data_IF_918128844304
#
_entry.id   IF_918128844304
#
_cell.length_a   1.000
_cell.length_b   1.000
_cell.length_c   1.000
_cell.angle_alpha   90.00
_cell.angle_beta   90.00
_cell.angle_gamma   90.00
#
_symmetry.space_group_name_H-M   'P 1'
#
loop_
_entity.id
_entity.type
_entity.pdbx_description
1 polymer ?
#
# COMPACT_ATOMS: atom_id res chain seq x y z
N UNK A 1 65.47 5.64 -47.71
CA UNK A 1 65.56 5.14 -46.49
C UNK A 1 64.08 4.32 -46.14
N UNK A 2 64.14 3.20 -45.90
CA UNK A 2 62.69 2.60 -45.49
C UNK A 2 62.25 2.93 -44.29
N UNK A 3 60.66 2.93 -44.30
CA UNK A 3 60.21 2.17 -42.73
C UNK A 3 58.79 1.98 -43.31
N UNK A 4 58.47 0.53 -43.42
CA UNK A 4 57.27 0.21 -43.66
C UNK A 4 56.66 0.12 -42.16
N UNK A 5 55.16 0.70 -42.09
CA UNK A 5 54.41 0.58 -40.59
C UNK A 5 52.89 -0.25 -41.80
N UNK A 6 52.39 -1.50 -41.08
CA UNK A 6 51.35 -2.52 -41.53
C UNK A 6 50.28 -2.33 -40.62
N UNK A 7 49.58 -1.40 -41.24
CA UNK A 7 48.10 -1.47 -40.43
C UNK A 7 47.33 -2.66 -40.24
N UNK A 8 47.44 -3.13 -39.19
CA UNK A 8 46.55 -4.23 -38.45
C UNK A 8 44.81 -3.92 -38.30
N UNK A 9 43.85 -4.24 -39.19
CA UNK A 9 42.70 -4.07 -39.06
C UNK A 9 42.29 -4.85 -37.54
N UNK A 10 41.75 -3.52 -36.66
CA UNK A 10 41.37 -3.60 -35.35
C UNK A 10 39.77 -4.27 -35.58
N UNK A 11 39.47 -5.50 -34.69
CA UNK A 11 38.54 -6.27 -35.13
C UNK A 11 37.80 -5.43 -33.57
N UNK A 12 36.58 -4.81 -33.97
CA UNK A 12 35.64 -4.23 -32.81
C UNK A 12 34.88 -4.97 -32.79
N UNK A 13 34.97 -6.08 -31.70
CA UNK A 13 33.94 -7.13 -31.15
C UNK A 13 33.09 -6.22 -30.49
N UNK A 14 31.77 -5.31 -30.85
CA UNK A 14 30.82 -4.94 -30.10
C UNK A 14 30.26 -5.85 -28.78
N UNK A 15 30.70 -6.06 -28.10
CA UNK A 15 29.96 -6.75 -26.78
C UNK A 15 28.86 -5.96 -26.19
N UNK A 16 27.72 -6.79 -27.15
CA UNK A 16 26.38 -6.21 -26.60
C UNK A 16 26.14 -7.17 -25.07
N UNK A 17 26.34 -6.07 -24.16
CA UNK A 17 25.93 -6.37 -22.80
C UNK A 17 24.07 -6.26 -22.43
N UNK A 18 23.27 -7.50 -23.25
CA UNK A 18 22.46 -7.08 -22.50
C UNK A 18 22.43 -7.49 -21.31
N UNK A 19 22.35 -6.34 -20.32
CA UNK A 19 21.40 -6.22 -19.03
C UNK A 19 20.11 -6.70 -18.96
N UNK A 20 19.61 -8.39 -19.05
CA UNK A 20 18.93 -8.38 -19.08
C UNK A 20 18.26 -8.15 -17.34
N UNK A 21 17.61 -6.87 -16.97
CA UNK A 21 17.40 -6.79 -15.97
C UNK A 21 16.10 -6.96 -16.12
N UNK A 22 16.05 -8.43 -15.06
CA UNK A 22 14.61 -9.53 -14.79
C UNK A 22 13.66 -8.84 -13.96
N UNK A 23 12.88 -8.38 -15.17
CA UNK A 23 11.36 -7.55 -14.68
C UNK A 23 11.03 -9.31 -14.40
N UNK A 24 10.97 -9.32 -13.16
CA UNK A 24 9.96 -10.79 -12.76
C UNK A 24 8.69 -9.51 -12.38
N UNK A 25 8.11 -10.33 -13.41
CA UNK A 25 5.95 -10.06 -13.37
C UNK A 25 5.99 -10.09 -12.07
N UNK A 26 5.47 -8.36 -11.73
CA UNK A 26 4.98 -8.58 -10.00
C UNK A 26 3.50 -7.51 -10.26
N UNK A 27 2.80 -7.77 -9.21
CA UNK A 27 1.82 -6.46 -8.92
C UNK A 27 2.36 -5.15 -9.32
N UNK A 28 2.25 -4.46 -10.18
CA UNK A 28 2.48 -2.96 -9.97
C UNK A 28 1.18 -2.69 -9.09
N UNK A 29 1.62 -2.10 -7.90
CA UNK A 29 0.37 -1.32 -6.80
C UNK A 29 0.77 0.20 -6.55
N UNK A 30 -0.09 1.01 -6.98
CA UNK A 30 -0.61 2.30 -6.71
C UNK A 30 -1.01 2.55 -5.57
N UNK A 31 -0.64 4.14 -5.16
CA UNK A 31 -2.08 4.51 -4.11
C UNK A 31 -3.50 4.37 -3.89
N UNK A 32 -3.50 3.74 -2.85
CA UNK A 32 -5.54 3.13 -2.46
C UNK A 32 -5.31 1.76 -3.18
N UNK A 33 -4.55 1.18 -3.59
CA UNK A 33 -4.19 -0.16 -4.34
C UNK A 33 -4.23 -1.07 -2.94
N UNK A 34 -3.82 -0.71 -1.86
CA UNK A 34 -3.98 -1.44 -0.23
C UNK A 34 -4.00 -0.13 0.68
N UNK A 35 -4.52 -1.14 1.69
CA UNK A 35 -4.93 0.08 2.62
C UNK A 35 -4.57 -0.90 4.14
N UNK A 36 -4.84 -0.70 5.54
CA UNK A 36 -4.51 -1.11 6.23
C UNK A 36 -6.01 -1.22 7.10
N UNK A 37 -5.95 -2.45 7.69
CA UNK A 37 -7.61 -2.51 7.89
C UNK A 37 -7.44 -2.66 9.42
N UNK A 38 -6.46 -3.14 10.27
CA UNK A 38 -6.01 -3.52 11.79
C UNK A 38 -4.37 -3.42 12.31
N UNK A 39 -4.33 -2.83 13.46
CA UNK A 39 -2.87 -2.35 13.94
C UNK A 39 -2.87 -3.18 15.78
N UNK A 40 -2.25 -4.28 16.20
CA UNK A 40 -2.08 -4.30 17.17
C UNK A 40 -0.73 -4.37 17.60
N UNK A 41 0.06 -3.42 18.10
CA UNK A 41 1.36 -2.56 18.21
C UNK A 41 2.10 -3.27 19.61
N UNK A 42 1.63 -4.24 20.61
CA UNK A 42 1.45 -4.76 21.84
C UNK A 42 0.98 -5.93 22.14
N UNK A 43 1.06 -7.00 21.14
CA UNK A 43 0.44 -8.40 21.05
C UNK A 43 1.36 -9.15 22.17
N UNK A 44 2.40 -9.19 22.32
CA UNK A 44 3.23 -9.85 23.60
C UNK A 44 2.54 -9.54 24.85
N UNK A 45 2.35 -7.90 24.87
CA UNK A 45 1.37 -8.20 26.31
C UNK A 45 0.26 -9.11 26.91
N UNK A 46 -0.44 -10.00 25.67
CA UNK A 46 -1.11 -10.63 26.09
C UNK A 46 -1.01 -11.57 27.06
N UNK A 47 -1.86 -12.30 28.07
CA UNK A 47 -1.81 -12.96 28.84
C UNK A 47 -1.93 -14.80 28.23
N UNK A 48 -0.53 -15.76 28.21
CA UNK A 48 -0.37 -16.44 27.36
C UNK A 48 0.75 -16.40 25.92
N UNK A 49 0.93 -14.82 26.06
CA UNK A 49 2.08 -14.31 25.02
C UNK A 49 3.44 -14.90 24.69
N UNK A 50 3.45 -16.41 25.97
CA UNK A 50 4.87 -17.47 25.32
C UNK A 50 4.50 -18.31 23.90
N UNK A 51 3.45 -18.41 23.64
CA UNK A 51 3.42 -19.71 22.70
C UNK A 51 2.40 -19.56 21.64
N UNK A 52 3.08 -19.14 20.31
CA UNK A 52 1.82 -19.32 19.22
C UNK A 52 0.81 -19.34 18.94
N UNK A 53 0.49 -18.23 18.96
CA UNK A 53 -1.11 -17.26 19.03
C UNK A 53 -1.11 -17.40 17.52
N UNK A 54 0.34 -17.91 16.22
CA UNK A 54 0.02 -17.76 15.05
C UNK A 54 1.04 -18.63 14.25
N UNK A 55 1.36 -20.30 14.63
CA UNK A 55 1.53 -21.27 14.48
C UNK A 55 2.45 -20.64 14.38
N UNK A 56 3.45 -19.71 13.81
CA UNK A 56 4.89 -19.60 13.74
C UNK A 56 5.64 -19.91 14.79
N UNK A 57 6.60 -21.00 14.01
CA UNK A 57 7.18 -21.35 15.45
C UNK A 57 8.87 -20.37 15.61
N UNK A 58 8.72 -20.32 16.60
CA UNK A 58 9.82 -18.77 17.23
C UNK A 58 9.22 -17.64 17.81
N UNK A 59 7.65 -18.27 18.37
CA UNK A 59 7.36 -17.10 19.12
C UNK A 59 7.78 -16.08 19.92
N UNK A 60 7.64 -14.78 18.97
CA UNK A 60 7.36 -13.72 19.75
C UNK A 60 7.03 -12.34 18.74
N UNK A 61 5.83 -12.47 18.27
CA UNK A 61 5.36 -11.59 17.41
C UNK A 61 4.68 -10.36 18.16
N UNK A 62 5.62 -9.40 18.40
CA UNK A 62 4.76 -8.08 19.27
C UNK A 62 3.94 -7.55 18.60
N UNK A 63 3.96 -7.29 16.98
CA UNK A 63 3.21 -6.42 16.42
C UNK A 63 2.25 -7.40 15.72
N UNK A 64 1.06 -6.94 15.08
CA UNK A 64 0.17 -7.16 13.74
C UNK A 64 -0.26 -6.48 13.15
N UNK A 65 0.03 -6.66 11.63
CA UNK A 65 -0.42 -5.33 10.65
C UNK A 65 -1.10 -6.11 9.99
N UNK A 66 -2.67 -5.91 9.82
CA UNK A 66 -3.36 -6.43 8.62
C UNK A 66 -4.11 -5.43 7.67
N UNK A 67 -3.61 -5.55 6.59
CA UNK A 67 -3.78 -4.76 5.37
C UNK A 67 -4.79 -5.71 4.31
N UNK A 68 -5.50 -4.93 3.52
CA UNK A 68 -6.08 -5.66 2.22
C UNK A 68 -5.67 -5.21 0.95
N UNK A 69 -5.23 -5.87 -0.05
CA UNK A 69 -4.78 -5.57 -1.35
C UNK A 69 -5.92 -4.99 -2.37
N UNK A 70 -6.33 -4.22 -3.21
CA UNK A 70 -7.77 -4.20 -4.13
C UNK A 70 -7.29 -4.16 -5.56
N UNK A 71 -5.96 -4.80 -5.63
CA UNK A 71 -5.33 -5.38 -6.94
C UNK A 71 -5.37 -7.09 -6.49
N UNK A 72 -4.82 -7.83 -7.52
CA UNK A 72 -4.66 -9.53 -7.16
C UNK A 72 -3.03 -9.22 -6.77
N UNK A 73 -2.28 -9.94 -6.14
CA UNK A 73 -1.21 -10.01 -5.74
C UNK A 73 -0.72 -11.27 -5.85
N UNK A 74 0.64 -11.57 -7.34
CA UNK A 74 0.89 -12.37 -8.00
C UNK A 74 2.42 -12.61 -7.48
N UNK A 75 2.63 -13.81 -7.65
CA UNK A 75 4.00 -14.19 -7.39
C UNK A 75 5.39 -12.81 -7.92
N UNK A 76 6.36 -12.73 -7.42
CA UNK A 76 7.08 -11.42 -7.52
C UNK A 76 6.82 -10.33 -6.93
N UNK A 77 5.61 -9.95 -6.45
CA UNK A 77 5.25 -9.25 -5.30
C UNK A 77 6.05 -8.52 -4.05
N UNK A 78 6.55 -7.18 -4.44
CA UNK A 78 7.47 -6.57 -3.54
C UNK A 78 7.19 -5.55 -2.88
N UNK A 79 7.04 -5.51 -1.41
CA UNK A 79 6.42 -4.12 -0.88
C UNK A 79 6.89 -4.00 0.26
N UNK A 80 7.45 -2.56 0.50
CA UNK A 80 8.58 -2.25 1.55
C UNK A 80 7.76 -1.86 2.79
N UNK A 81 8.09 -1.93 4.20
CA UNK A 81 6.93 -1.22 5.11
C UNK A 81 8.27 -0.50 5.57
N UNK A 82 8.52 0.42 6.71
CA UNK A 82 9.13 1.08 7.22
C UNK A 82 8.01 1.83 9.17
N UNK A 83 8.47 1.61 9.98
CA UNK A 83 8.15 2.40 11.06
C UNK A 83 8.84 3.83 11.56
N UNK A 84 10.04 3.88 10.61
CA UNK A 84 10.73 5.23 10.38
C UNK A 84 10.00 6.52 10.28
N UNK A 85 9.76 7.66 11.46
CA UNK A 85 8.74 8.48 11.04
C UNK A 85 9.68 9.40 10.17
N UNK A 86 8.99 9.74 8.96
CA UNK A 86 8.92 11.04 8.28
C UNK A 86 8.72 12.51 9.15
N UNK A 87 10.01 13.11 8.36
CA UNK A 87 9.75 14.24 9.23
C UNK A 87 9.77 14.50 10.71
N UNK A 88 10.34 13.33 11.50
CA UNK A 88 10.64 13.29 12.65
C UNK A 88 11.36 14.04 13.34
N UNK A 89 12.50 14.39 12.76
CA UNK A 89 13.87 15.11 12.82
C UNK A 89 13.99 16.30 11.88
N UNK A 90 13.93 16.13 11.14
CA UNK A 90 14.87 16.95 9.57
C UNK A 90 13.31 17.16 7.93
N UNK A 91 13.42 18.14 7.78
CA UNK A 91 12.49 18.25 6.89
C UNK A 91 12.45 17.66 5.66
N UNK A 92 11.57 17.08 5.25
CA UNK A 92 11.86 15.89 3.99
C UNK A 92 12.24 14.71 4.06
N UNK A 93 12.70 14.20 5.19
CA UNK A 93 13.86 12.87 5.65
C UNK A 93 13.03 12.13 6.51
N UNK A 94 13.56 11.15 6.16
CA UNK A 94 12.61 10.35 7.67
C UNK A 94 13.58 10.00 8.37
N UNK A 95 13.45 9.58 9.64
CA UNK A 95 13.87 8.93 10.45
C UNK A 95 14.87 7.97 10.09
N UNK A 96 16.29 7.36 11.04
CA UNK A 96 17.44 6.61 10.69
C UNK A 96 17.27 5.64 11.99
N UNK A 97 16.53 5.77 13.14
CA UNK A 97 16.98 5.32 14.26
C UNK A 97 15.19 3.43 14.44
N UNK A 98 15.08 3.25 13.90
CA UNK A 98 13.55 2.40 13.20
C UNK A 98 14.09 1.32 12.27
N UNK A 99 12.90 0.54 11.89
CA UNK A 99 13.37 -0.39 11.00
C UNK A 99 12.69 0.03 9.58
N UNK A 100 13.18 -0.84 8.61
CA UNK A 100 12.77 -1.48 7.45
C UNK A 100 12.91 -2.28 6.63
N UNK A 101 11.86 -2.85 6.17
CA UNK A 101 11.83 -4.04 5.85
C UNK A 101 11.39 -4.49 4.39
N UNK A 102 11.51 -5.16 3.74
CA UNK A 102 11.51 -5.73 2.19
C UNK A 102 10.86 -7.13 2.29
N UNK A 103 8.93 -6.98 1.95
CA UNK A 103 8.54 -8.12 1.73
C UNK A 103 8.07 -8.79 0.76
N UNK A 104 8.34 -9.80 0.38
CA UNK A 104 8.54 -10.21 -1.39
C UNK A 104 7.26 -11.66 -1.22
N UNK A 105 6.39 -11.64 -2.03
CA UNK A 105 5.19 -12.66 -2.41
C UNK A 105 5.88 -13.79 -3.38
N UNK A 106 6.41 -15.03 -3.01
CA UNK A 106 6.67 -16.30 -3.57
C UNK A 106 5.49 -16.91 -4.15
N UNK A 107 4.18 -16.89 -3.71
CA UNK A 107 3.21 -17.98 -3.71
C UNK A 107 2.42 -17.58 -5.24
N UNK A 108 1.33 -18.29 -5.12
CA UNK A 108 -0.01 -18.71 -6.42
C UNK A 108 -0.51 -17.35 -5.92
N UNK A 109 -1.36 -16.33 -7.12
CA UNK A 109 -1.77 -14.87 -6.84
C UNK A 109 -2.76 -15.02 -5.44
N UNK A 110 -2.96 -14.13 -4.75
CA UNK A 110 -3.88 -13.38 -3.78
C UNK A 110 -5.01 -12.75 -4.95
N UNK A 111 -6.11 -12.99 -4.61
CA UNK A 111 -7.50 -12.36 -5.00
C UNK A 111 -7.36 -11.09 -4.38
N UNK A 112 -7.83 -9.97 -4.89
CA UNK A 112 -7.95 -8.65 -4.65
C UNK A 112 -9.11 -8.84 -3.74
N UNK A 113 -9.09 -8.12 -2.21
CA UNK A 113 -10.02 -8.08 -1.02
C UNK A 113 -9.80 -9.21 -0.25
N UNK A 114 -8.54 -9.48 -0.32
CA UNK A 114 -8.26 -10.75 0.75
C UNK A 114 -6.98 -10.35 1.61
N UNK A 115 -7.64 -10.24 2.84
CA UNK A 115 -6.65 -9.71 3.98
C UNK A 115 -5.71 -10.33 4.28
N UNK A 116 -4.01 -9.94 4.23
CA UNK A 116 -2.91 -10.30 4.46
C UNK A 116 -3.04 -9.63 5.90
N UNK A 117 -2.00 -10.82 6.60
CA UNK A 117 -1.70 -10.08 8.24
C UNK A 117 -0.48 -10.26 8.28
N UNK A 118 0.76 -10.02 8.53
CA UNK A 118 1.82 -9.51 8.99
C UNK A 118 2.35 -9.82 10.15
N UNK A 119 3.05 -10.14 10.67
CA UNK A 119 3.95 -10.30 12.36
C UNK A 119 5.22 -9.94 11.99
N UNK A 120 5.29 -9.13 13.01
CA UNK A 120 6.79 -8.80 13.95
C UNK A 120 7.09 -8.42 15.04
N UNK A 121 8.58 -8.75 14.96
CA UNK A 121 8.50 -9.07 16.64
C UNK A 121 9.89 -7.75 17.00
N UNK A 122 10.19 -7.35 17.81
CA UNK A 122 11.03 -6.56 18.56
C UNK A 122 12.45 -7.51 18.21
N UNK A 123 12.68 -8.38 17.65
CA UNK A 123 13.53 -9.62 17.38
C UNK A 123 14.27 -9.39 15.97
N UNK A 124 13.65 -8.92 15.31
CA UNK A 124 13.26 -9.05 13.71
C UNK A 124 13.25 -10.12 13.13
N UNK A 125 12.53 -10.67 13.61
CA UNK A 125 11.77 -11.98 13.21
C UNK A 125 10.31 -11.40 12.40
N UNK A 126 9.97 -11.95 11.04
CA UNK A 126 8.60 -11.27 10.26
C UNK A 126 8.14 -12.59 9.90
N UNK A 127 6.50 -12.58 9.36
CA UNK A 127 6.17 -13.43 9.10
C UNK A 127 4.56 -13.01 8.71
N UNK A 128 4.14 -14.07 8.19
CA UNK A 128 2.71 -13.67 7.24
C UNK A 128 1.81 -14.56 7.70
N UNK A 129 0.92 -14.86 8.48
CA UNK A 129 -0.22 -15.73 9.24
C UNK A 129 -1.17 -16.13 8.10
N UNK A 130 -1.63 -15.29 7.15
CA UNK A 130 -2.62 -15.69 6.56
C UNK A 130 -2.49 -16.16 4.75
N UNK A 131 -1.05 -15.53 4.24
CA UNK A 131 -0.51 -16.32 3.29
C UNK A 131 1.29 -16.48 3.24
N UNK A 132 1.63 -17.44 4.18
CA UNK A 132 3.15 -17.88 4.16
C UNK A 132 3.88 -17.84 3.11
N UNK A 133 3.45 -17.25 2.37
CA UNK A 133 4.79 -17.65 0.91
C UNK A 133 5.40 -16.27 1.09
N UNK A 134 4.89 -14.94 1.62
CA UNK A 134 5.65 -14.30 2.18
C UNK A 134 7.45 -14.64 2.70
N UNK A 135 8.46 -13.38 2.10
CA UNK A 135 9.57 -13.91 2.50
C UNK A 135 9.97 -12.21 3.32
N UNK A 136 10.75 -12.15 3.64
CA UNK A 136 11.08 -10.60 4.54
C UNK A 136 12.31 -10.60 4.39
N UNK A 137 12.89 -9.44 4.55
CA UNK A 137 14.71 -9.03 4.26
C UNK A 137 14.45 -7.65 4.88
N UNK A 138 15.18 -7.33 6.19
CA UNK A 138 15.79 -6.25 6.66
C UNK A 138 16.43 -5.45 5.53
N UNK A 139 16.04 -4.50 5.24
CA UNK A 139 16.72 -2.88 4.30
C UNK A 139 17.56 -2.15 5.42
N UNK A 140 17.81 -2.59 6.46
CA UNK A 140 18.65 -1.34 7.64
C UNK A 140 20.19 -2.20 6.61
N UNK A 141 20.47 -0.99 6.56
CA UNK A 141 22.47 -1.04 6.22
C UNK A 141 22.91 0.05 6.78
N UNK A 142 24.78 -0.03 7.54
CA UNK A 142 25.31 -1.14 7.56
C UNK A 142 24.39 -2.35 8.20
N UNK A 143 24.94 -3.84 7.75
CA UNK A 143 24.65 -4.76 8.33
C UNK A 143 25.37 -4.71 10.10
N UNK A 144 24.54 -4.74 11.19
CA UNK A 144 24.58 -4.70 12.66
C UNK A 144 23.95 -3.62 13.21
N UNK A 145 23.31 -2.91 12.44
CA UNK A 145 22.22 -2.57 13.39
C UNK A 145 21.27 -2.91 13.55
N UNK A 146 20.58 -2.48 14.76
CA UNK A 146 19.82 -3.64 15.70
C UNK A 146 18.45 -3.38 15.87
N UNK A 147 17.96 -1.69 14.53
CA UNK A 147 16.86 -1.44 14.74
C UNK A 147 16.25 -2.18 13.80
N UNK A 148 14.83 -2.69 14.22
CA UNK A 148 13.97 -3.93 13.72
C UNK A 148 12.77 -2.94 13.23
N UNK A 149 11.49 -3.38 12.48
CA UNK A 149 10.54 -2.91 12.26
C UNK A 149 9.64 -3.12 13.64
N UNK A 150 9.45 -2.50 14.22
CA UNK A 150 8.74 -2.70 15.73
C UNK A 150 7.72 -1.64 16.22
N UNK A 151 6.40 -1.09 16.42
CA UNK A 151 6.33 -0.29 16.90
C UNK A 151 6.00 -0.49 17.95
N UNK A 152 6.16 1.07 18.84
CA UNK A 152 6.02 1.58 19.72
C UNK A 152 4.90 1.76 20.65
N UNK A 153 5.20 0.90 22.13
CA UNK A 153 3.88 0.95 22.68
C UNK A 153 3.53 2.69 23.01
N UNK A 154 2.02 3.12 22.59
CA UNK A 154 1.32 5.11 22.92
C UNK A 154 1.72 5.26 21.88
N UNK A 155 1.87 4.70 20.71
CA UNK A 155 1.94 5.42 19.41
C UNK A 155 2.91 4.95 18.45
N UNK A 156 2.85 4.76 17.10
CA UNK A 156 3.75 4.61 16.18
C UNK A 156 2.99 4.99 14.63
N UNK A 157 4.21 5.17 13.73
CA UNK A 157 3.71 5.35 12.38
C UNK A 157 3.88 4.22 11.58
N UNK A 158 3.77 3.90 10.18
CA UNK A 158 3.69 2.78 9.10
C UNK A 158 3.31 3.23 8.32
N UNK A 159 4.73 2.86 7.39
CA UNK A 159 4.44 3.19 5.95
C UNK A 159 4.78 2.08 5.21
N UNK A 160 3.49 1.93 3.88
CA UNK A 160 3.60 0.94 3.14
C UNK A 160 4.15 1.54 2.04
N UNK A 161 5.13 0.77 1.32
CA UNK A 161 5.40 1.41 -0.24
C UNK A 161 6.04 0.06 -1.41
N UNK A 162 6.73 0.52 -2.40
CA UNK A 162 6.75 -0.25 -3.43
C UNK A 162 7.64 0.44 -4.02
N UNK A 163 8.93 -0.05 -5.32
CA UNK A 163 9.30 -0.35 -6.31
C UNK A 163 10.55 0.65 -5.81
N UNK A 164 10.90 1.77 -4.99
CA UNK A 164 11.99 2.39 -4.52
C UNK A 164 13.58 1.38 -4.13
N UNK A 165 14.43 2.55 -3.47
CA UNK A 165 15.21 1.68 -2.72
C UNK A 165 15.35 3.08 -1.24
N UNK A 166 15.30 2.07 0.05
CA UNK A 166 15.73 2.79 0.98
C UNK A 166 17.20 3.03 1.07
N UNK A 167 17.41 3.92 1.47
CA UNK A 167 18.77 4.63 1.60
C UNK A 167 18.87 5.63 2.88
N UNK A 168 19.57 4.49 4.06
CA UNK A 168 19.72 5.13 5.16
C UNK A 168 20.35 6.62 5.21
N UNK A 169 20.50 7.08 4.35
CA UNK A 169 21.83 8.52 4.79
C UNK A 169 23.05 8.43 5.22
N UNK A 170 23.11 8.71 6.10
CA UNK A 170 24.75 8.83 6.82
C UNK A 170 24.60 7.88 8.20
N UNK A 171 25.09 6.79 8.05
CA UNK A 171 25.23 5.53 9.08
C UNK A 171 25.85 5.91 10.38
N UNK A 172 26.05 7.37 10.27
CA UNK A 172 25.91 7.91 11.92
C UNK A 172 24.78 8.08 12.52
N UNK A 173 25.24 7.38 13.89
CA UNK A 173 23.20 7.25 14.30
C UNK A 173 22.71 8.99 14.93
N UNK A 174 21.58 8.62 14.62
CA UNK A 174 20.55 9.79 14.64
C UNK A 174 20.61 10.93 14.03
N UNK A 175 20.86 10.84 12.70
CA UNK A 175 21.03 11.62 11.86
C UNK A 175 19.63 12.19 11.38
N UNK A 176 18.91 11.03 11.13
CA UNK A 176 17.60 11.04 10.65
C UNK A 176 17.44 11.63 9.24
N UNK A 177 18.54 11.10 8.47
CA UNK A 177 18.47 11.80 7.16
C UNK A 177 18.15 10.72 6.20
N UNK A 178 17.44 10.14 6.30
CA UNK A 178 16.85 8.52 5.72
C UNK A 178 16.07 8.92 4.36
N UNK A 179 16.14 8.62 3.15
CA UNK A 179 15.32 8.62 1.92
C UNK A 179 14.26 7.62 1.36
N UNK A 180 13.55 7.24 0.77
CA UNK A 180 12.91 6.37 -0.16
C UNK A 180 12.88 6.97 -1.56
N UNK A 181 14.26 6.44 -2.25
CA UNK A 181 14.25 6.99 -3.83
C UNK A 181 13.87 5.95 -5.17
N UNK A 182 13.10 6.86 -6.00
CA UNK A 182 12.19 6.20 -7.12
C UNK A 182 10.89 4.94 -6.46
N UNK A 183 10.55 5.10 -5.72
CA UNK A 183 9.75 4.05 -5.31
C UNK A 183 8.16 5.22 -5.09
N UNK A 184 7.04 4.38 -4.57
CA UNK A 184 5.45 4.84 -4.31
C UNK A 184 5.13 4.39 -2.97
N UNK A 185 4.53 5.55 -2.49
CA UNK A 185 3.96 5.35 -1.33
C UNK A 185 2.53 4.98 -1.58
N UNK A 186 2.13 3.52 -1.01
CA UNK A 186 0.67 2.91 -0.93
C UNK A 186 -0.31 3.49 0.29
N UNK A 187 0.29 3.94 1.33
CA UNK A 187 -0.73 3.80 2.04
C UNK A 187 0.28 4.38 3.61
N UNK A 188 -0.28 5.62 4.49
CA UNK A 188 -0.07 5.99 5.36
C UNK A 188 -0.66 5.52 6.92
N UNK A 189 -0.22 5.26 7.97
CA UNK A 189 -0.91 4.73 9.37
C UNK A 189 -0.73 5.17 10.33
N UNK A 190 -0.87 5.61 11.17
CA UNK A 190 -0.64 6.02 13.11
C UNK A 190 -1.46 5.82 14.11
N UNK A 191 -1.00 4.65 14.90
CA UNK A 191 -1.75 4.53 15.87
C UNK A 191 -2.15 5.73 16.90
N UNK A 192 -1.53 6.88 16.55
CA UNK A 192 -1.66 8.41 17.19
C UNK A 192 -2.77 9.09 16.23
N UNK A 193 -3.46 10.32 16.70
CA UNK A 193 -4.63 10.38 16.14
C UNK A 193 -3.89 11.59 15.91
N UNK A 194 -2.59 12.65 15.45
CA UNK A 194 -2.09 13.35 15.09
C UNK A 194 -0.94 13.05 14.30
N UNK A 195 -0.67 13.12 13.37
CA UNK A 195 0.42 13.63 12.59
C UNK A 195 1.30 15.02 13.06
N UNK A 196 2.46 14.59 13.25
CA UNK A 196 3.51 15.88 13.74
C UNK A 196 4.89 15.97 13.61
N UNK A 197 5.10 16.59 12.60
CA UNK A 197 6.28 16.75 11.91
C UNK A 197 7.30 17.79 13.00
N UNK A 198 8.65 17.12 12.56
CA UNK A 198 9.41 17.86 13.55
C UNK A 198 9.67 17.87 15.30
N UNK A 199 8.58 16.48 15.39
CA UNK A 199 8.12 16.49 17.15
C UNK A 199 9.44 16.13 17.71
N UNK A 200 10.61 15.51 17.21
CA UNK A 200 11.51 14.30 17.96
C UNK A 200 10.81 12.95 18.52
N UNK A 201 10.01 12.31 18.09
CA UNK A 201 9.12 11.37 18.68
C UNK A 201 9.69 10.18 17.95
N UNK A 202 9.92 8.91 18.37
CA UNK A 202 9.24 7.44 17.78
C UNK A 202 8.04 7.30 17.29
N UNK A 203 7.23 7.38 18.60
CA UNK A 203 5.91 7.63 18.12
C UNK A 203 4.79 8.16 17.73
N UNK A 204 5.20 9.20 16.81
CA UNK A 204 4.63 10.26 15.98
C UNK A 204 5.48 10.94 14.69
N UNK A 205 5.24 11.19 13.71
CA UNK A 205 6.18 12.00 12.90
C UNK A 205 4.82 12.55 12.32
N UNK A 206 5.58 13.30 11.68
CA UNK A 206 5.04 14.26 10.04
C UNK A 206 4.16 12.76 9.10
N UNK A 207 3.38 13.42 8.20
CA UNK A 207 2.59 12.70 7.55
C UNK A 207 3.47 12.87 5.74
N UNK A 208 3.72 11.85 5.24
CA UNK A 208 4.55 11.50 4.33
C UNK A 208 3.52 12.36 3.05
N UNK A 209 3.80 13.23 2.49
CA UNK A 209 3.36 14.25 1.01
C UNK A 209 2.10 13.03 0.29
N UNK A 210 3.18 12.30 -0.19
CA UNK A 210 2.24 11.67 -1.15
C UNK A 210 1.10 10.38 -0.86
N UNK A 211 0.95 10.42 0.68
CA UNK A 211 -0.22 9.78 0.86
C UNK A 211 -1.30 10.97 1.42
N UNK A 212 -1.51 12.01 1.37
CA UNK A 212 -2.32 13.20 1.41
C UNK A 212 -2.84 13.20 -0.13
N UNK A 213 -4.31 13.45 0.12
CA UNK A 213 -5.20 13.23 1.23
C UNK A 213 -5.70 12.56 1.70
N UNK A 214 -5.50 11.30 1.44
CA UNK A 214 -6.90 9.94 1.18
C UNK A 214 -6.48 8.67 1.57
N UNK A 215 -4.96 8.38 1.36
CA UNK A 215 -4.08 7.10 1.41
C UNK A 215 -3.40 7.18 2.89
N UNK A 216 -3.94 7.24 3.84
CA UNK A 216 -3.78 7.32 5.04
C UNK A 216 -4.81 7.24 6.31
N UNK A 217 -5.03 6.47 7.48
CA UNK A 217 -5.58 6.71 8.62
C UNK A 217 -5.11 6.85 10.22
N UNK A 218 -5.51 7.40 10.33
CA UNK A 218 -4.87 7.86 11.86
C UNK A 218 -6.31 7.99 12.90
N UNK A 219 -6.34 7.27 14.29
CA UNK A 219 -7.89 7.15 14.68
C UNK A 219 -8.11 8.69 15.23
N UNK A 220 -9.54 9.29 15.45
CA UNK A 220 -9.93 10.96 16.06
C UNK A 220 -9.70 11.06 17.29
N UNK A 221 -9.30 10.50 18.03
CA UNK A 221 -8.83 10.62 19.41
C UNK A 221 -7.75 9.67 20.50
N UNK A 222 -6.85 9.74 21.04
CA UNK A 222 -5.62 9.27 21.87
C UNK A 222 -4.74 8.69 20.90
N UNK A 223 -3.91 7.72 21.71
CA UNK A 223 -3.25 7.20 21.14
C UNK A 223 -3.53 5.51 21.48
N UNK A 224 -3.62 4.48 20.73
CA UNK A 224 -4.46 3.21 20.75
C UNK A 224 -3.03 1.98 20.58
N UNK A 225 -2.51 1.82 20.42
CA UNK A 225 -1.87 0.80 20.28
C UNK A 225 -2.16 -1.01 19.72
N UNK A 226 -3.49 -0.56 19.77
CA UNK A 226 -4.89 -1.68 19.18
C UNK A 226 -6.03 -1.08 18.65
N UNK A 227 -6.00 -1.09 16.98
CA UNK A 227 -6.75 -0.50 16.08
C UNK A 227 -7.46 -1.40 15.47
N UNK A 228 -8.84 -1.35 14.95
CA UNK A 228 -9.20 -2.49 14.23
C UNK A 228 -10.30 -1.45 13.43
N UNK A 229 -10.56 -1.69 12.03
CA UNK A 229 -11.60 -1.58 11.37
C UNK A 229 -12.85 -2.02 11.35
N UNK A 230 -14.23 -1.55 12.12
CA UNK A 230 -15.51 -1.63 12.41
C UNK A 230 -16.50 -1.16 11.96
N UNK A 231 -16.11 -0.78 10.39
CA UNK A 231 -17.51 0.34 9.86
C UNK A 231 -17.96 -0.56 8.73
N UNK A 232 -18.55 -0.19 8.04
CA UNK A 232 -19.36 -1.71 6.81
C UNK A 232 -18.57 -2.06 6.26
N UNK A 233 -18.91 -3.65 6.16
CA UNK A 233 -18.05 -4.66 5.24
C UNK A 233 -19.00 -4.82 4.22
N UNK A 234 -20.23 -4.33 3.69
CA UNK A 234 -20.78 -4.43 2.03
C UNK A 234 -20.04 -4.04 1.44
N UNK A 235 -20.09 -4.65 -0.13
CA UNK A 235 -19.69 -4.37 -1.17
C UNK A 235 -19.62 -3.31 -1.13
N UNK A 236 -17.97 -2.72 -2.43
CA UNK A 236 -18.12 -1.60 -2.31
C UNK A 236 -16.83 -1.55 -3.53
N UNK A 237 -16.96 -0.07 -4.14
CA UNK A 237 -15.66 0.01 -4.79
C UNK A 237 -14.15 0.05 -4.04
N UNK A 238 -12.86 0.18 -5.15
CA UNK A 238 -12.25 0.53 -4.28
C UNK A 238 -12.24 1.92 -3.21
N UNK A 239 -12.63 2.97 -4.35
CA UNK A 239 -12.60 4.38 -3.98
C UNK A 239 -13.59 4.07 -2.67
N UNK A 240 -14.75 3.54 -2.83
CA UNK A 240 -15.59 3.74 -1.32
C UNK A 240 -15.22 2.50 -0.71
N UNK A 241 -14.12 1.48 -0.83
CA UNK A 241 -13.55 1.18 0.82
C UNK A 241 -12.42 2.12 1.61
N UNK A 242 -11.54 2.86 0.08
CA UNK A 242 -10.54 3.98 1.06
C UNK A 242 -11.31 5.07 2.13
N UNK A 243 -12.34 5.37 1.10
CA UNK A 243 -13.49 6.39 1.84
C UNK A 243 -13.87 5.39 3.41
N UNK A 244 -13.88 4.64 3.14
CA UNK A 244 -14.80 4.42 4.11
C UNK A 244 -13.73 3.61 5.42
N UNK A 245 -12.42 3.15 4.94
CA UNK A 245 -10.97 3.11 6.09
C UNK A 245 -10.48 4.34 6.44
N UNK A 246 -10.84 5.55 5.91
CA UNK A 246 -10.40 6.65 5.92
C UNK A 246 -10.54 7.39 6.62
N UNK A 247 -12.28 7.04 7.07
CA UNK A 247 -12.99 7.86 8.05
C UNK A 247 -12.83 7.24 9.74
N UNK A 248 -12.47 7.87 10.34
CA UNK A 248 -11.91 7.46 11.47
C UNK A 248 -13.34 6.70 12.15
N UNK A 249 -14.50 7.09 12.41
CA UNK A 249 -15.63 6.68 12.72
C UNK A 249 -15.84 5.33 13.01
N UNK A 250 -15.57 4.80 11.74
CA UNK A 250 -15.14 3.43 11.03
C UNK A 250 -14.58 2.51 12.12
N UNK A 251 -13.31 3.35 12.78
CA UNK A 251 -12.37 2.34 13.69
C UNK A 251 -12.57 2.06 15.33
N UNK A 252 -12.59 1.19 15.67
CA UNK A 252 -12.62 0.62 17.02
C UNK A 252 -11.17 0.88 18.15
N UNK A 253 -11.30 1.51 18.55
CA UNK A 253 -9.76 1.10 19.72
C UNK A 253 -9.92 0.24 20.49
N UNK A 254 -9.24 -0.59 21.15
CA UNK A 254 -9.27 -1.43 22.04
C UNK A 254 -8.04 -0.97 23.26
N UNK A 255 -8.87 -1.18 24.66
CA UNK A 255 -8.08 -1.03 25.87
C UNK A 255 -6.65 -2.07 26.09
N UNK A 256 -6.32 -2.94 25.37
CA UNK A 256 -5.56 -4.05 25.22
C UNK A 256 -5.43 -5.00 24.23
N UNK A 257 -4.15 -5.43 24.10
CA UNK A 257 -4.19 -6.67 23.32
C UNK A 257 -5.01 -7.79 23.25
N UNK A 258 -5.31 -8.35 24.59
CA UNK A 258 -6.59 -9.20 24.91
C UNK A 258 -7.92 -9.04 24.11
N UNK A 259 -8.67 -7.98 24.42
CA UNK A 259 -10.10 -7.09 24.30
C UNK A 259 -9.87 -7.18 23.19
N UNK A 260 -8.54 -6.38 22.23
CA UNK A 260 -8.31 -6.68 20.69
C UNK A 260 -8.53 -7.96 19.82
N UNK A 261 -7.38 -9.06 20.36
CA UNK A 261 -7.72 -10.60 19.76
C UNK A 261 -8.74 -11.35 20.33
N UNK A 262 -9.81 -11.09 21.73
CA UNK A 262 -10.96 -11.52 21.60
C UNK A 262 -12.16 -11.03 20.69
N UNK A 263 -11.92 -9.75 19.59
CA UNK A 263 -12.61 -9.33 19.51
C UNK A 263 -13.28 -9.61 18.05
N UNK A 264 -14.67 -10.67 17.87
CA UNK A 264 -15.09 -10.94 16.85
C UNK A 264 -15.78 -10.36 15.87
N UNK A 265 -15.13 -9.23 15.33
CA UNK A 265 -15.06 -8.57 14.34
C UNK A 265 -13.97 -8.95 13.05
N UNK A 266 -14.11 -9.15 11.69
CA UNK A 266 -14.39 -9.84 10.60
C UNK A 266 -12.90 -9.58 10.27
N UNK A 267 -12.11 -9.58 10.99
CA UNK A 267 -10.70 -9.31 10.46
C UNK A 267 -9.54 -9.77 11.30
N UNK A 268 -9.74 -10.50 12.59
CA UNK A 268 -8.57 -11.27 13.44
C UNK A 268 -9.17 -11.37 14.68
N UNK A 269 -9.88 -12.56 14.95
CA UNK A 269 -10.11 -13.34 16.05
C UNK A 269 -9.12 -14.41 15.20
N UNK A 270 -8.60 -15.26 16.75
CA UNK A 270 -7.92 -16.38 16.34
C UNK A 270 -8.92 -17.75 15.51
N UNK A 271 -9.58 -17.59 15.83
CA UNK A 271 -10.57 -18.69 14.81
C UNK A 271 -10.74 -18.39 13.22
N UNK A 272 -10.46 -16.58 12.97
CA UNK A 272 -10.19 -16.37 11.94
C UNK A 272 -8.86 -16.04 10.52
N UNK A 273 -7.77 -16.86 11.76
CA UNK A 273 -6.64 -17.20 10.70
C UNK A 273 -7.07 -18.01 10.17
N UNK A 274 -7.63 -18.98 10.43
CA UNK A 274 -7.90 -20.57 9.44
C UNK A 274 -8.87 -19.83 8.16
N UNK A 275 -9.83 -18.80 8.27
CA UNK A 275 -10.29 -18.45 7.46
C UNK A 275 -10.14 -16.96 6.59
N UNK A 276 -9.26 -16.99 5.36
CA UNK A 276 -9.40 -16.07 4.66
C UNK A 276 -10.25 -15.23 4.44
N UNK A 277 -10.28 -13.77 4.96
CA UNK A 277 -11.31 -12.86 5.44
C UNK A 277 -11.24 -11.93 4.07
N UNK A 278 -12.61 -11.97 3.02
CA UNK A 278 -12.27 -11.36 2.15
C UNK A 278 -13.42 -9.88 1.89
N UNK A 279 -12.67 -8.98 1.65
CA UNK A 279 -13.67 -7.66 1.42
C UNK A 279 -14.20 -8.05 -0.19
N UNK A 280 -15.46 -7.71 -0.32
CA UNK A 280 -16.45 -7.85 -1.20
C UNK A 280 -15.74 -6.58 -1.98
N UNK A 281 -15.18 -6.38 -3.23
CA UNK A 281 -14.78 -5.20 -4.11
C UNK A 281 -16.28 -5.52 -5.52
N UNK A 282 -16.41 -4.34 -5.22
CA UNK A 282 -17.24 -3.95 -7.25
C UNK A 282 -16.12 -3.14 -7.66
N UNK A 283 -16.42 -3.86 -9.54
CA UNK A 283 -16.02 -3.08 -9.69
C UNK A 283 -15.87 -1.70 -9.94
N UNK A 284 -15.10 -0.06 -10.21
CA UNK A 284 -15.08 1.11 -10.44
C UNK A 284 -16.20 1.22 -11.58
N UNK A 285 -16.99 1.15 -11.25
CA UNK A 285 -18.08 1.50 -12.40
C UNK A 285 -18.87 3.11 -12.61
N UNK A 286 -18.98 3.18 -13.42
CA UNK A 286 -20.04 4.44 -14.04
C UNK A 286 -21.20 4.08 -14.69
N UNK A 287 -22.43 3.93 -14.36
CA UNK A 287 -23.55 3.21 -15.32
C UNK A 287 -24.60 4.27 -15.62
N UNK A 288 -25.23 3.88 -16.79
CA UNK A 288 -26.01 4.66 -16.77
C UNK A 288 -27.30 3.86 -17.29
N UNK A 289 -27.92 3.82 -16.37
CA UNK A 289 -29.05 2.68 -15.98
C UNK A 289 -30.49 3.37 -16.76
N UNK A 290 -30.99 3.04 -18.07
CA UNK A 290 -32.30 2.90 -19.27
C UNK A 290 -33.45 2.81 -18.14
N UNK A 291 -33.75 3.17 -17.44
CA UNK A 291 -35.11 3.13 -15.91
C UNK A 291 -36.48 3.61 -16.92
N UNK A 292 -36.56 3.30 -18.04
CA UNK A 292 -38.01 3.41 -18.66
C UNK A 292 -38.78 2.15 -18.67
N UNK A 293 -39.87 2.65 -18.04
CA UNK A 293 -40.96 1.21 -18.01
C UNK A 293 -41.07 0.59 -19.54
N UNK A 294 -41.68 -0.92 -19.78
CA UNK A 294 -42.11 -1.37 -20.82
C UNK A 294 -42.28 -0.38 -22.39
N UNK A 295 -41.12 -0.71 -22.79
CA UNK A 295 -40.98 0.03 -24.65
C UNK A 295 -39.56 0.37 -25.43
N UNK A 296 -38.60 0.02 -24.00
CA UNK A 296 -37.50 0.13 -24.83
C UNK A 296 -36.70 1.40 -24.54
N UNK A 297 -35.17 1.94 -24.52
CA UNK A 297 -35.01 2.85 -24.73
C UNK A 297 -35.16 3.57 -25.58
N UNK A 298 -35.63 5.27 -25.72
CA UNK A 298 -35.11 6.50 -26.26
C UNK A 298 -33.90 6.34 -26.94
N UNK A 299 -33.38 7.11 -27.34
CA UNK A 299 -31.94 7.65 -27.52
C UNK A 299 -31.79 8.59 -26.50
N UNK A 300 -30.80 8.02 -25.41
CA UNK A 300 -30.47 9.19 -24.41
C UNK A 300 -29.53 9.55 -24.46
N UNK A 301 -29.28 10.87 -24.08
CA UNK A 301 -28.08 11.74 -24.42
C UNK A 301 -27.46 12.28 -22.98
N UNK A 302 -26.39 11.71 -22.55
CA UNK A 302 -25.58 12.32 -21.36
C UNK A 302 -24.62 12.61 -21.66
N UNK A 303 -23.80 13.10 -20.52
CA UNK A 303 -22.44 13.42 -20.40
C UNK A 303 -21.94 13.03 -18.70
N UNK A 304 -20.95 11.76 -19.47
CA UNK A 304 -19.88 11.38 -18.79
C UNK A 304 -19.15 12.74 -18.00
N UNK A 305 -18.53 13.08 -17.40
CA UNK A 305 -17.59 13.74 -16.74
C UNK A 305 -16.54 12.67 -15.61
N UNK A 306 -15.66 13.92 -15.95
CA UNK A 306 -14.13 13.35 -15.42
C UNK A 306 -14.16 13.23 -14.50
N UNK A 307 -13.67 13.76 -13.44
CA UNK A 307 -13.25 14.11 -12.03
C UNK A 307 -11.76 13.36 -11.95
N UNK A 308 -11.05 14.39 -12.67
CA UNK A 308 -9.82 13.84 -12.21
C UNK A 308 -9.04 14.50 -11.00
N UNK A 309 -7.89 14.72 -10.74
CA UNK A 309 -6.77 15.47 -9.54
C UNK A 309 -6.85 17.08 -10.12
N UNK A 310 -6.98 17.43 -9.54
CA UNK A 310 -6.96 19.07 -9.74
C UNK A 310 -5.34 19.85 -10.27
N UNK A 311 -4.39 18.37 -9.70
CA UNK A 311 -2.82 18.56 -10.04
C UNK A 311 -2.20 17.56 -10.29
N UNK A 312 -1.31 17.17 -10.74
CA UNK A 312 -0.33 16.12 -11.79
C UNK A 312 -1.04 15.72 -13.02
N UNK A 313 -1.63 16.91 -13.49
CA UNK A 313 -2.65 16.66 -14.81
C UNK A 313 -1.39 17.41 -16.12
N UNK A 314 -2.18 17.38 -17.29
CA UNK A 314 -3.08 16.67 -17.72
C UNK A 314 -2.74 15.40 -17.85
N UNK A 315 -4.14 14.43 -17.97
CA UNK A 315 -4.60 13.25 -17.55
C UNK A 315 -4.63 12.40 -19.31
N UNK A 316 -4.08 10.91 -19.61
CA UNK A 316 -4.66 10.21 -20.55
C UNK A 316 -5.35 9.38 -19.86
N UNK A 317 -6.80 9.31 -20.56
CA UNK A 317 -7.66 8.25 -19.99
C UNK A 317 -8.21 7.45 -21.18
N UNK A 318 -8.33 6.42 -20.12
CA UNK A 318 -9.13 4.94 -20.95
C UNK A 318 -9.72 4.64 -20.40
N UNK A 319 -11.35 4.55 -20.89
CA UNK A 319 -12.33 4.47 -20.49
C UNK A 319 -13.06 2.89 -21.17
N UNK A 320 -14.42 2.16 -21.24
CA UNK A 320 -14.73 1.14 -21.88
C UNK A 320 -16.14 1.48 -21.03
N UNK A 321 -17.18 1.08 -22.54
CA UNK A 321 -18.63 1.33 -22.22
C UNK A 321 -18.95 -0.58 -22.26
N UNK A 322 -17.94 -1.10 -22.11
CA UNK A 322 -18.43 -2.76 -21.86
C UNK A 322 -18.04 -3.53 -23.45
N UNK A 323 -18.22 -2.51 -24.40
CA UNK A 323 -18.11 -3.10 -25.60
C UNK A 323 -16.87 -2.23 -26.39
N UNK A 324 -16.54 -1.08 -26.28
CA UNK A 324 -15.95 -0.46 -26.99
C UNK A 324 -15.01 0.08 -26.01
N UNK A 325 -13.59 0.02 -26.56
CA UNK A 325 -12.95 1.32 -25.51
C UNK A 325 -12.10 2.36 -26.26
N UNK A 326 -12.16 3.91 -25.43
CA UNK A 326 -11.93 4.88 -25.81
C UNK A 326 -10.67 5.40 -24.68
N UNK A 327 -10.25 6.49 -25.90
CA UNK A 327 -9.13 6.92 -25.39
C UNK A 327 -9.03 8.51 -25.35
N UNK A 328 -9.00 9.12 -24.57
CA UNK A 328 -8.94 10.65 -24.21
C UNK A 328 -7.65 10.99 -23.53
N UNK A 329 -7.11 11.98 -24.52
CA UNK A 329 -5.47 12.28 -24.71
C UNK A 329 -5.67 14.11 -23.85
N UNK A 330 -4.96 14.13 -22.57
CA UNK A 330 -4.57 15.58 -21.90
C UNK A 330 -5.53 15.91 -21.81
N UNK A 331 -6.58 15.33 -20.97
CA UNK A 331 -7.54 16.10 -20.30
C UNK A 331 -7.66 16.02 -19.10
N UNK A 332 -8.02 17.87 -18.00
CA UNK A 332 -8.32 18.10 -17.09
C UNK A 332 -9.21 17.53 -16.17
N UNK A 333 -9.26 17.92 -15.16
CA UNK A 333 -10.38 17.84 -14.30
C UNK A 333 -11.65 18.29 -14.35
N UNK A 334 -13.09 17.48 -14.32
CA UNK A 334 -13.68 18.06 -15.39
C UNK A 334 -14.32 18.03 -16.86
N UNK A 335 -13.20 17.45 -17.29
CA UNK A 335 -13.37 16.92 -18.87
C UNK A 335 -15.08 16.38 -18.88
N UNK A 336 -15.70 16.86 -20.33
CA UNK A 336 -17.01 15.95 -20.10
C UNK A 336 -16.83 15.26 -21.41
N UNK A 337 -17.50 13.87 -21.56
CA UNK A 337 -17.82 14.05 -23.03
C UNK A 337 -19.15 13.31 -22.96
N UNK A 338 -19.68 13.43 -24.37
CA UNK A 338 -21.27 13.42 -24.24
C UNK A 338 -21.68 11.93 -25.08
N UNK A 339 -22.59 10.88 -24.69
CA UNK A 339 -22.76 9.78 -24.82
C UNK A 339 -24.02 8.89 -25.57
N UNK A 340 -24.09 9.03 -26.36
CA UNK A 340 -25.43 8.46 -27.23
C UNK A 340 -25.82 7.16 -26.66
N UNK A 341 -26.74 6.86 -25.98
CA UNK A 341 -27.10 5.62 -25.41
C UNK A 341 -28.55 5.26 -26.16
N UNK A 342 -28.78 3.90 -26.41
CA UNK A 342 -30.17 3.33 -26.83
C UNK A 342 -30.64 1.85 -26.11
N UNK A 343 -29.73 1.47 -25.09
CA UNK A 343 -29.42 0.73 -23.85
C UNK A 343 -29.06 1.01 -22.63
N UNK A 344 -29.23 -0.05 -21.55
CA UNK A 344 -28.12 0.01 -20.65
C UNK A 344 -27.36 -0.33 -20.65
N UNK A 345 -26.05 0.93 -19.94
CA UNK A 345 -24.51 0.68 -20.66
C UNK A 345 -24.02 1.13 -19.51
N UNK A 346 -22.58 0.05 -19.11
CA UNK A 346 -21.98 0.27 -17.92
C UNK A 346 -20.89 0.89 -18.61
N UNK A 347 -20.38 2.12 -18.19
CA UNK A 347 -19.04 2.75 -18.24
C UNK A 347 -17.98 2.32 -17.02
N UNK A 348 -16.52 1.59 -17.49
CA UNK A 348 -15.60 1.64 -16.52
C UNK A 348 -14.10 1.84 -16.78
N UNK A 349 -13.75 3.14 -16.03
CA UNK A 349 -12.18 3.23 -16.08
C UNK A 349 -11.41 2.21 -16.54
N UNK A 350 -10.48 1.85 -17.27
CA UNK A 350 -9.19 1.21 -17.56
C UNK A 350 -8.02 1.43 -16.82
N UNK A 351 -8.04 3.24 -17.57
CA UNK A 351 -6.74 3.72 -16.95
C UNK A 351 -6.69 5.13 -16.84
N UNK A 352 -5.87 5.80 -16.09
CA UNK A 352 -5.68 7.14 -15.91
C UNK A 352 -4.17 7.02 -15.53
N UNK A 353 -3.62 8.31 -16.92
CA UNK A 353 -2.00 8.09 -16.33
C UNK A 353 -1.88 9.71 -16.04
N UNK A 354 -1.08 10.24 -16.38
CA UNK A 354 -0.50 11.72 -16.03
C UNK A 354 0.53 11.80 -17.27
N UNK A 355 -0.16 12.58 -18.00
CA UNK A 355 0.87 12.66 -19.24
C UNK A 355 2.37 13.07 -19.36
N UNK A 356 2.67 13.31 -18.39
CA UNK A 356 3.81 13.56 -17.70
C UNK A 356 5.00 12.58 -17.19
N UNK A 357 4.04 11.42 -17.39
CA UNK A 357 4.86 10.58 -16.24
C UNK A 357 5.18 10.42 -14.90
#
# INVERSE_FOLDING_TARGET
MQYFIKFFPLFLFSFFLFFSQKTHAQTTLEQGDLAIIGVNANNFGCPGGGTGSLGIVGGNGEDIISFVCFKDITSGTVIDMTDNGWERASLNLFGDTEGTIRCTYNGGTIPAGQVITFVASNSGNYGCVTHPAWSFVSLNTPAGSTNNFNLNNGGDQVYFMQGGTWNWGNPANSTHDATYLGGRFLFGFNTSSVWQSLGMSTKKSGLHPDVIPCFHMEPSTGQTDFLRYNGPTTAATQVEWIARIANAANWQSFADCTAYNAANTTFTSFADINNLVNLPILPSEMSIDCATCTGGCGTLNETLTFNLPTVGGPFDVTYTDGTNTFTLNNISNGHTENVTLTASTTFSLVSVTAANG
#
